data_IF_123944490597
#
_entry.id   IF_123944490597
#
_cell.length_a   1.000
_cell.length_b   1.000
_cell.length_c   1.000
_cell.angle_alpha   90.00
_cell.angle_beta   90.00
_cell.angle_gamma   90.00
#
_symmetry.space_group_name_H-M   'P 1'
#
loop_
_entity.id
_entity.type
_entity.pdbx_description
1 polymer ?
#
# COMPACT_ATOMS: atom_id res chain seq x y z
N UNK A 1 36.36 73.33 -49.83
CA UNK A 1 36.91 71.99 -49.40
C UNK A 1 36.02 71.97 -47.66
N UNK A 2 35.13 71.07 -48.01
CA UNK A 2 34.01 70.99 -47.09
C UNK A 2 34.63 69.20 -46.50
N UNK A 3 35.15 69.61 -45.02
CA UNK A 3 35.13 68.51 -43.96
C UNK A 3 33.87 67.55 -43.84
N UNK A 4 33.76 66.78 -43.92
CA UNK A 4 33.04 65.57 -43.45
C UNK A 4 33.36 64.99 -42.50
N UNK A 5 33.04 65.21 -41.03
CA UNK A 5 33.02 64.38 -39.91
C UNK A 5 31.89 63.34 -40.01
N UNK A 6 32.42 62.02 -39.77
CA UNK A 6 32.17 60.92 -39.29
C UNK A 6 31.51 60.79 -38.47
N UNK A 7 30.02 60.38 -37.73
CA UNK A 7 29.69 59.84 -36.60
C UNK A 7 30.09 58.89 -35.81
N UNK A 8 30.83 59.32 -34.66
CA UNK A 8 30.95 57.62 -33.81
C UNK A 8 30.57 56.84 -33.45
N UNK A 9 30.68 55.82 -33.55
CA UNK A 9 29.78 55.01 -33.34
C UNK A 9 29.98 54.65 -31.46
N UNK A 10 28.84 55.21 -31.04
CA UNK A 10 28.91 55.01 -29.44
C UNK A 10 28.54 53.43 -29.54
N UNK A 11 29.48 52.94 -28.82
CA UNK A 11 29.37 51.65 -28.05
C UNK A 11 27.75 51.53 -27.11
N UNK A 12 26.83 51.05 -27.83
CA UNK A 12 25.54 50.65 -27.44
C UNK A 12 25.80 49.41 -26.70
N UNK A 13 26.72 49.48 -25.43
CA UNK A 13 26.76 48.09 -24.24
C UNK A 13 25.05 48.01 -24.40
N UNK A 14 24.49 46.86 -24.76
CA UNK A 14 23.08 47.10 -24.66
C UNK A 14 23.19 46.11 -22.95
N UNK A 15 22.42 47.27 -22.31
CA UNK A 15 22.49 46.82 -20.63
C UNK A 15 21.23 45.77 -21.05
N UNK A 16 21.87 44.17 -20.98
CA UNK A 16 21.06 43.08 -20.82
C UNK A 16 21.06 43.15 -19.32
N UNK A 17 21.42 44.10 -18.42
CA UNK A 17 20.97 43.81 -16.82
C UNK A 17 19.88 43.86 -16.26
N UNK A 18 18.74 42.98 -17.28
CA UNK A 18 17.24 42.58 -16.79
C UNK A 18 17.58 42.49 -15.44
N UNK A 19 17.85 42.72 -14.18
CA UNK A 19 18.42 42.02 -12.86
C UNK A 19 17.51 41.01 -12.92
N UNK A 20 17.67 39.64 -13.58
CA UNK A 20 16.93 38.37 -12.89
C UNK A 20 17.16 38.41 -10.96
N UNK A 21 16.42 38.89 -10.06
CA UNK A 21 16.44 39.13 -9.04
C UNK A 21 16.10 37.74 -8.37
N UNK A 22 15.47 36.77 -8.64
CA UNK A 22 14.92 35.81 -8.40
C UNK A 22 15.44 34.81 -9.26
N UNK A 23 16.10 33.28 -8.49
CA UNK A 23 17.05 32.74 -9.21
C UNK A 23 16.90 30.92 -8.08
N UNK A 24 15.77 30.35 -8.36
CA UNK A 24 15.55 29.06 -7.87
C UNK A 24 16.77 28.55 -7.69
N UNK A 25 17.51 28.61 -9.15
CA UNK A 25 18.58 27.69 -9.23
C UNK A 25 19.64 27.39 -8.42
N UNK A 26 20.19 28.89 -7.32
CA UNK A 26 20.94 28.92 -6.27
C UNK A 26 20.65 27.42 -5.35
N UNK A 27 19.71 26.76 -5.24
CA UNK A 27 19.12 26.12 -4.59
C UNK A 27 19.52 24.80 -5.39
N UNK A 28 20.04 24.90 -6.11
CA UNK A 28 19.77 23.14 -7.06
C UNK A 28 21.14 23.04 -7.58
N UNK A 29 22.50 24.02 -6.96
CA UNK A 29 23.90 23.89 -7.60
C UNK A 29 24.56 22.99 -7.42
N UNK A 30 24.50 22.46 -6.28
CA UNK A 30 25.13 20.99 -5.51
C UNK A 30 24.06 20.61 -5.06
N UNK A 31 25.12 18.99 -4.83
CA UNK A 31 23.66 17.86 -3.92
C UNK A 31 23.90 18.32 -2.49
N UNK A 32 24.96 19.28 -1.61
CA UNK A 32 24.80 19.57 -0.27
C UNK A 32 23.82 20.41 -0.35
N UNK A 33 24.04 21.25 -1.32
CA UNK A 33 22.53 22.66 -1.12
C UNK A 33 21.55 21.93 -1.25
N UNK A 34 20.92 20.92 -2.36
CA UNK A 34 20.02 20.20 -2.66
C UNK A 34 19.20 19.56 -1.04
N UNK A 35 20.42 18.25 -0.49
CA UNK A 35 19.85 17.95 0.63
C UNK A 35 19.66 18.94 1.99
N UNK A 36 20.36 20.45 2.15
CA UNK A 36 19.85 20.97 3.00
C UNK A 36 18.67 22.20 2.63
N UNK A 37 18.08 21.53 1.86
CA UNK A 37 16.83 22.11 1.31
C UNK A 37 15.83 21.27 1.28
N UNK A 38 15.97 19.74 1.27
CA UNK A 38 15.26 18.76 1.03
C UNK A 38 14.11 18.61 2.23
N UNK A 39 12.77 19.00 1.16
CA UNK A 39 11.45 19.09 2.75
C UNK A 39 10.92 17.46 2.99
N UNK A 40 10.89 16.74 1.64
CA UNK A 40 10.70 15.37 1.93
C UNK A 40 11.92 14.07 2.02
N UNK A 41 11.41 13.41 3.01
CA UNK A 41 12.53 12.48 3.34
C UNK A 41 11.52 10.76 3.14
N UNK A 42 11.92 10.10 2.80
CA UNK A 42 11.59 8.51 2.64
C UNK A 42 12.57 7.55 3.64
N UNK A 43 12.07 6.81 4.63
CA UNK A 43 13.05 6.10 5.77
C UNK A 43 12.60 4.52 5.58
N UNK A 44 13.36 3.91 6.31
CA UNK A 44 12.66 2.52 5.79
C UNK A 44 11.83 1.96 6.77
N UNK A 45 11.92 3.18 8.05
CA UNK A 45 10.61 3.11 8.82
C UNK A 45 9.22 3.20 8.53
N UNK A 46 9.16 4.02 7.44
CA UNK A 46 8.06 4.75 6.45
C UNK A 46 7.56 3.26 5.96
N UNK A 47 8.26 2.39 5.79
CA UNK A 47 7.58 1.33 4.45
C UNK A 47 6.86 0.32 5.72
N UNK A 48 6.01 -0.20 5.39
CA UNK A 48 5.16 -1.85 5.16
C UNK A 48 5.37 -2.33 4.56
N UNK A 49 6.02 -3.92 4.87
CA UNK A 49 6.65 -4.69 3.74
C UNK A 49 5.74 -6.13 3.48
N UNK A 50 4.59 -5.84 2.46
CA UNK A 50 3.36 -6.97 2.21
C UNK A 50 4.10 -7.95 1.88
N UNK A 51 4.04 -9.48 2.25
CA UNK A 51 4.49 -11.11 2.61
C UNK A 51 3.34 -11.84 2.02
N UNK A 52 3.52 -12.98 1.35
CA UNK A 52 2.45 -13.73 1.18
C UNK A 52 2.99 -15.14 1.61
N UNK A 53 1.64 -15.67 2.30
CA UNK A 53 1.84 -16.65 3.14
C UNK A 53 1.15 -18.15 2.73
N UNK A 54 1.70 -19.27 2.91
CA UNK A 54 1.67 -20.16 2.51
C UNK A 54 1.37 -21.53 2.93
N UNK A 55 0.55 -22.54 2.90
CA UNK A 55 0.44 -23.28 4.09
C UNK A 55 1.84 -24.04 3.71
N UNK A 56 2.22 -25.32 5.09
CA UNK A 56 3.35 -25.62 4.77
C UNK A 56 3.61 -26.97 4.03
N UNK A 57 2.57 -27.54 3.59
CA UNK A 57 2.12 -28.02 2.36
C UNK A 57 2.73 -27.96 0.74
N UNK A 58 3.08 -26.14 0.61
CA UNK A 58 3.50 -25.93 -0.61
C UNK A 58 4.76 -25.62 -0.36
N UNK A 59 5.61 -25.71 -1.50
CA UNK A 59 6.98 -24.48 -1.48
C UNK A 59 7.01 -23.27 -2.07
N UNK A 60 8.37 -22.81 -1.07
CA UNK A 60 8.60 -21.05 -1.79
C UNK A 60 8.66 -20.97 -3.05
N UNK A 61 8.13 -20.15 -4.00
CA UNK A 61 7.57 -19.96 -4.71
C UNK A 61 7.48 -18.40 -5.71
N UNK A 62 8.48 -17.77 -6.24
CA UNK A 62 8.51 -16.68 -6.83
C UNK A 62 7.13 -16.96 -7.66
N UNK A 63 6.91 -15.33 -7.44
CA UNK A 63 5.58 -14.46 -8.29
C UNK A 63 6.18 -14.28 -9.70
N UNK A 64 5.54 -14.62 -10.85
CA UNK A 64 5.96 -14.57 -11.95
C UNK A 64 5.83 -13.05 -12.45
N UNK A 65 4.63 -12.49 -12.23
CA UNK A 65 4.48 -11.32 -12.73
C UNK A 65 5.10 -10.39 -11.35
N UNK A 66 5.73 -10.70 -10.31
CA UNK A 66 6.13 -9.55 -9.43
C UNK A 66 7.72 -9.90 -9.11
N UNK A 67 8.37 -10.08 -9.87
CA UNK A 67 10.09 -10.41 -9.50
C UNK A 67 10.74 -9.68 -8.63
N UNK A 68 11.45 -10.70 -7.53
CA UNK A 68 11.71 -10.56 -6.77
C UNK A 68 10.72 -10.86 -5.35
N UNK A 69 9.23 -11.35 -5.57
CA UNK A 69 8.29 -11.24 -4.78
C UNK A 69 8.01 -12.90 -5.06
N UNK A 70 7.58 -13.22 -3.40
CA UNK A 70 7.14 -14.80 -3.39
C UNK A 70 6.64 -15.19 -2.40
N UNK A 71 5.59 -16.42 -3.06
CA UNK A 71 5.06 -16.71 -1.69
C UNK A 71 6.02 -17.77 -0.81
N UNK A 72 5.98 -17.42 0.54
CA UNK A 72 6.81 -18.57 1.31
C UNK A 72 5.54 -18.98 2.44
N UNK A 73 6.23 -20.16 3.33
CA UNK A 73 5.74 -20.79 4.46
C UNK A 73 6.16 -19.74 5.58
N UNK A 74 5.82 -20.23 6.52
CA UNK A 74 5.58 -19.10 8.16
C UNK A 74 7.47 -19.54 8.34
N UNK A 75 7.90 -20.07 7.83
CA UNK A 75 9.34 -20.46 8.43
C UNK A 75 10.38 -19.60 7.61
N UNK A 76 9.90 -19.45 5.98
CA UNK A 76 10.72 -18.21 5.21
C UNK A 76 9.98 -17.09 5.27
N UNK A 77 9.05 -16.91 6.03
CA UNK A 77 8.21 -15.52 6.02
C UNK A 77 9.43 -14.97 8.15
N UNK A 78 9.53 -15.58 9.19
CA UNK A 78 9.89 -15.06 9.90
C UNK A 78 11.31 -15.05 9.67
N UNK A 79 12.37 -15.69 8.21
CA UNK A 79 13.46 -15.25 7.98
C UNK A 79 13.60 -14.05 7.30
N UNK A 80 12.31 -13.51 6.69
CA UNK A 80 12.35 -12.62 5.54
C UNK A 80 12.02 -11.40 6.98
N UNK A 81 11.06 -11.49 7.42
CA UNK A 81 10.74 -10.31 8.57
C UNK A 81 12.02 -10.11 9.63
N UNK A 82 12.91 -10.84 10.03
CA UNK A 82 13.84 -10.93 10.68
C UNK A 82 15.25 -9.61 9.64
N UNK A 83 14.92 -10.32 8.63
CA UNK A 83 16.05 -9.68 7.40
C UNK A 83 15.27 -7.80 7.60
N UNK A 84 13.72 -8.24 7.39
CA UNK A 84 13.38 -6.72 7.25
C UNK A 84 13.53 -5.56 8.20
N UNK A 85 13.78 -6.24 9.38
CA UNK A 85 13.79 -5.49 10.54
C UNK A 85 15.16 -4.93 11.18
N UNK A 86 16.08 -6.15 10.53
CA UNK A 86 17.15 -5.81 10.38
C UNK A 86 17.71 -4.38 9.68
N UNK A 87 17.20 -4.44 8.25
CA UNK A 87 17.26 -3.41 7.46
C UNK A 87 16.57 -2.02 7.41
N UNK A 88 15.87 -2.38 9.09
CA UNK A 88 15.48 -0.79 9.85
C UNK A 88 13.48 -0.87 9.20
N UNK A 89 13.25 -2.04 8.50
CA UNK A 89 11.68 -2.01 8.40
C UNK A 89 10.89 -2.29 9.47
N UNK A 90 9.63 -1.23 10.14
CA UNK A 90 9.44 -1.82 11.12
C UNK A 90 7.99 -2.66 11.37
N UNK A 91 7.76 -3.21 9.74
CA UNK A 91 5.78 -3.45 9.84
C UNK A 91 6.01 -4.31 8.58
N UNK A 92 5.52 -5.10 8.68
CA UNK A 92 4.79 -6.15 7.55
C UNK A 92 3.50 -6.23 7.54
N UNK A 93 2.75 -6.67 6.35
CA UNK A 93 1.46 -6.96 5.99
C UNK A 93 1.55 -8.19 5.25
N UNK A 94 0.49 -9.17 6.12
CA UNK A 94 0.83 -10.48 5.65
C UNK A 94 -0.93 -11.17 5.10
N UNK A 95 -0.60 -11.23 3.64
CA UNK A 95 -1.55 -11.98 2.63
C UNK A 95 -1.57 -13.59 3.10
N UNK A 96 -2.72 -14.03 2.82
CA UNK A 96 -2.93 -16.15 3.32
C UNK A 96 -2.86 -16.51 1.85
N UNK A 97 -2.73 -17.62 1.64
CA UNK A 97 -2.95 -18.34 0.86
C UNK A 97 -3.38 -19.69 1.61
N UNK A 98 -4.33 -19.74 1.66
CA UNK A 98 -5.24 -20.77 1.76
C UNK A 98 -4.62 -22.82 1.39
N UNK A 99 -4.58 -23.35 2.50
CA UNK A 99 -4.99 -25.21 1.90
C UNK A 99 -6.18 -25.12 0.71
N UNK A 100 -7.44 -24.52 0.91
CA UNK A 100 -8.49 -25.18 0.77
C UNK A 100 -9.12 -23.76 0.42
N UNK A 101 -10.04 -23.76 0.06
CA UNK A 101 -10.99 -22.53 -0.39
C UNK A 101 -12.57 -23.21 -0.87
N UNK A 102 -13.29 -22.49 -0.41
CA UNK A 102 -14.84 -22.48 -0.59
C UNK A 102 -15.82 -21.39 -0.66
N UNK A 103 -17.17 -21.37 -0.74
CA UNK A 103 -18.19 -20.35 -0.73
C UNK A 103 -18.39 -19.25 0.02
N UNK A 104 -17.37 -19.12 1.52
CA UNK A 104 -18.07 -18.27 2.53
C UNK A 104 -15.98 -18.59 2.95
N UNK A 105 -15.14 -18.84 2.54
CA UNK A 105 -13.44 -18.80 3.05
C UNK A 105 -13.52 -18.92 4.18
N UNK A 106 -13.95 -19.82 4.73
CA UNK A 106 -14.11 -20.80 5.55
C UNK A 106 -12.59 -21.03 6.55
N UNK A 107 -11.86 -21.18 5.49
CA UNK A 107 -10.34 -21.34 5.94
C UNK A 107 -9.63 -19.94 6.80
N UNK A 108 -10.08 -18.88 6.45
CA UNK A 108 -9.58 -17.35 6.85
C UNK A 108 -9.36 -17.67 8.32
N UNK A 109 -10.25 -17.98 9.35
CA UNK A 109 -10.46 -17.87 10.44
C UNK A 109 -9.96 -19.07 11.03
N UNK A 110 -9.05 -20.14 10.63
CA UNK A 110 -8.86 -21.59 11.09
C UNK A 110 -7.69 -21.16 11.71
N UNK A 111 -7.57 -20.90 13.43
CA UNK A 111 -6.32 -21.04 14.18
C UNK A 111 -5.10 -21.72 13.84
N UNK A 112 -5.33 -22.43 12.69
CA UNK A 112 -3.97 -22.98 12.20
C UNK A 112 -3.40 -22.95 10.94
N UNK A 113 -4.25 -22.01 10.65
CA UNK A 113 -4.58 -21.56 8.98
C UNK A 113 -2.59 -20.35 8.88
N UNK A 114 -2.40 -20.38 7.44
CA UNK A 114 -0.85 -19.81 7.03
C UNK A 114 -0.25 -18.73 7.56
N UNK A 115 -1.35 -17.33 8.12
CA UNK A 115 -1.49 -16.31 8.71
C UNK A 115 -1.39 -16.35 10.03
N UNK A 116 -2.01 -17.06 10.62
CA UNK A 116 -2.03 -17.06 12.22
C UNK A 116 -0.76 -17.84 12.29
N UNK A 117 -0.05 -18.63 11.99
CA UNK A 117 0.82 -19.65 12.42
C UNK A 117 2.11 -18.55 11.89
N UNK A 118 2.31 -17.46 10.88
CA UNK A 118 2.81 -16.95 10.52
C UNK A 118 3.17 -15.71 11.49
N UNK A 119 2.23 -15.16 12.23
CA UNK A 119 2.14 -14.04 13.06
C UNK A 119 2.13 -14.49 14.12
N UNK A 120 2.53 -15.92 14.71
CA UNK A 120 3.20 -16.62 15.82
C UNK A 120 4.20 -16.67 16.23
N UNK A 121 4.56 -16.80 14.62
CA UNK A 121 6.12 -17.37 14.71
C UNK A 121 6.89 -16.11 14.38
N UNK A 122 6.52 -14.75 14.02
CA UNK A 122 7.02 -13.87 13.76
C UNK A 122 7.08 -13.34 14.68
N UNK A 123 6.54 -12.82 15.71
CA UNK A 123 6.05 -12.73 17.50
C UNK A 123 6.98 -13.28 18.23
N UNK A 124 6.90 -14.44 18.31
CA UNK A 124 8.16 -15.50 18.24
C UNK A 124 9.54 -14.62 18.66
N UNK A 125 9.45 -15.25 17.44
CA UNK A 125 11.26 -14.91 16.36
C UNK A 125 11.96 -12.92 16.66
N UNK A 126 10.66 -12.44 16.62
CA UNK A 126 11.08 -10.72 16.25
C UNK A 126 10.13 -10.03 16.76
N UNK A 127 10.02 -10.42 18.38
CA UNK A 127 8.81 -9.50 18.78
C UNK A 127 8.32 -8.27 18.58
N UNK A 128 9.44 -7.41 18.40
CA UNK A 128 9.57 -5.91 18.14
C UNK A 128 9.04 -5.59 16.95
N UNK A 129 8.97 -6.70 15.79
CA UNK A 129 7.78 -6.52 14.33
C UNK A 129 6.72 -6.36 14.81
N UNK A 130 6.17 -5.06 14.12
CA UNK A 130 4.86 -4.77 13.99
C UNK A 130 4.32 -5.89 12.96
N UNK A 131 3.22 -6.62 13.27
CA UNK A 131 2.66 -7.45 12.45
C UNK A 131 1.19 -7.19 12.43
N UNK A 132 1.04 -6.64 10.41
CA UNK A 132 -0.39 -6.25 10.29
C UNK A 132 -0.99 -7.32 9.57
N UNK A 133 -2.22 -7.79 9.63
CA UNK A 133 -2.66 -8.82 8.69
C UNK A 133 -3.77 -8.14 7.81
N UNK A 134 -4.17 -8.39 6.57
CA UNK A 134 -5.14 -8.33 5.39
C UNK A 134 -6.36 -9.10 5.94
N UNK A 135 -7.58 -8.28 6.23
CA UNK A 135 -8.72 -8.92 6.67
C UNK A 135 -9.33 -8.74 5.24
N UNK A 136 -9.59 -9.69 4.71
CA UNK A 136 -10.56 -9.80 3.41
C UNK A 136 -10.83 -11.45 3.22
N UNK A 137 -11.96 -11.87 2.60
CA UNK A 137 -11.76 -13.48 1.96
C UNK A 137 -11.84 -13.63 0.65
N UNK A 138 -11.29 -13.02 0.00
CA UNK A 138 -11.05 -13.04 -1.79
C UNK A 138 -10.27 -14.06 -2.24
N UNK A 139 -9.11 -14.24 -0.92
CA UNK A 139 -7.95 -15.38 -0.89
C UNK A 139 -8.38 -16.51 -0.79
N UNK A 140 -9.10 -16.85 -0.09
CA UNK A 140 -9.99 -17.90 0.53
C UNK A 140 -11.45 -18.42 0.01
N UNK A 141 -11.90 -17.57 -0.84
CA UNK A 141 -13.19 -18.06 -1.50
C UNK A 141 -12.84 -18.48 -2.74
N UNK A 142 -13.62 -19.87 -3.07
CA UNK A 142 -13.72 -20.69 -4.44
C UNK A 142 -13.81 -19.60 -5.21
N UNK A 143 -14.72 -18.70 -5.88
CA UNK A 143 -14.90 -17.57 -6.27
C UNK A 143 -14.35 -16.27 -6.25
N UNK A 144 -13.33 -16.09 -5.35
CA UNK A 144 -12.48 -14.90 -5.52
C UNK A 144 -13.35 -13.47 -5.33
N UNK A 145 -14.58 -13.56 -4.71
CA UNK A 145 -14.79 -12.57 -4.61
C UNK A 145 -15.18 -12.18 -2.89
N UNK A 146 -14.69 -10.79 -2.33
CA UNK A 146 -14.56 -10.71 -0.76
C UNK A 146 -15.58 -10.40 0.10
N UNK A 147 -16.59 -11.44 -0.07
CA UNK A 147 -17.70 -11.85 0.65
C UNK A 147 -18.71 -12.61 0.25
N UNK A 148 -19.57 -12.67 0.89
CA UNK A 148 -20.72 -13.80 0.57
C UNK A 148 -21.05 -13.58 -0.49
N UNK A 149 -21.63 -14.86 -1.11
CA UNK A 149 -22.23 -14.26 -2.72
C UNK A 149 -23.62 -14.29 -2.32
N UNK A 150 -24.64 -13.52 -3.22
CA UNK A 150 -26.05 -13.77 -3.42
C UNK A 150 -26.52 -13.40 -4.83
N UNK A 151 -27.84 -13.94 -4.71
CA UNK A 151 -28.07 -14.31 -6.24
C UNK A 151 -29.39 -12.98 -5.91
N UNK A 152 -29.33 -12.02 -6.53
CA UNK A 152 -30.70 -11.12 -6.74
C UNK A 152 -31.10 -10.48 -8.19
N UNK A 153 -32.08 -10.70 -8.11
CA UNK A 153 -32.96 -10.63 -9.71
C UNK A 153 -32.18 -10.78 -10.44
N UNK A 154 -31.36 -12.35 -10.95
CA UNK A 154 -30.80 -13.03 -11.37
C UNK A 154 -29.42 -12.38 -11.86
N UNK A 155 -28.81 -11.93 -11.12
CA UNK A 155 -27.30 -11.39 -10.50
C UNK A 155 -26.62 -11.85 -9.62
N UNK A 156 -25.51 -12.51 -9.35
CA UNK A 156 -24.81 -13.15 -8.32
C UNK A 156 -23.96 -11.20 -7.83
N UNK A 157 -24.29 -11.46 -6.57
CA UNK A 157 -23.24 -10.16 -6.32
C UNK A 157 -22.64 -10.30 -4.84
N UNK A 158 -21.68 -9.64 -3.73
CA UNK A 158 -21.63 -9.91 -2.55
C UNK A 158 -22.67 -8.89 -2.00
N UNK A 159 -23.13 -10.14 -1.14
CA UNK A 159 -23.84 -9.44 0.11
C UNK A 159 -23.20 -8.59 1.18
N UNK A 160 -23.90 -7.86 1.48
CA UNK A 160 -22.45 -6.42 2.85
C UNK A 160 -22.81 -7.41 4.10
N UNK A 161 -23.82 -7.22 4.51
CA UNK A 161 -23.80 -7.95 5.81
C UNK A 161 -23.57 -9.07 6.66
N UNK A 162 -24.07 -10.15 5.73
CA UNK A 162 -23.48 -11.13 5.70
C UNK A 162 -21.83 -11.11 5.64
N UNK A 163 -21.13 -10.60 4.97
CA UNK A 163 -19.85 -10.70 5.33
C UNK A 163 -19.52 -9.90 6.09
N UNK A 164 -20.18 -8.94 6.86
CA UNK A 164 -19.77 -8.56 8.19
C UNK A 164 -19.22 -8.94 9.33
N UNK A 165 -20.00 -10.59 9.31
CA UNK A 165 -19.99 -11.78 10.28
C UNK A 165 -18.68 -12.24 10.59
N UNK A 166 -18.21 -12.62 8.80
CA UNK A 166 -17.16 -13.61 8.54
C UNK A 166 -16.03 -12.89 8.72
N UNK A 167 -16.00 -11.48 8.15
CA UNK A 167 -14.91 -10.37 8.48
C UNK A 167 -14.66 -10.66 10.19
N UNK A 168 -15.20 -10.09 11.02
CA UNK A 168 -15.12 -9.97 11.97
C UNK A 168 -14.46 -11.58 13.05
N UNK A 169 -14.84 -12.46 12.54
CA UNK A 169 -14.53 -13.64 12.77
C UNK A 169 -12.36 -14.03 12.25
N UNK A 170 -12.67 -13.51 11.07
CA UNK A 170 -11.23 -13.40 9.80
C UNK A 170 -10.55 -12.57 11.34
N UNK A 171 -10.53 -11.36 11.74
CA UNK A 171 -10.02 -10.32 12.28
C UNK A 171 -9.69 -11.02 13.91
N UNK A 172 -10.32 -11.25 14.46
CA UNK A 172 -10.45 -11.86 15.79
C UNK A 172 -9.65 -12.99 16.01
N UNK A 173 -9.66 -13.90 14.70
CA UNK A 173 -8.75 -15.31 14.66
C UNK A 173 -7.40 -14.56 14.33
N UNK A 174 -6.78 -13.53 13.45
CA UNK A 174 -5.48 -12.88 13.72
C UNK A 174 -4.97 -12.27 14.95
N UNK A 175 -6.03 -11.05 15.40
CA UNK A 175 -5.73 -10.78 16.76
C UNK A 175 -4.95 -11.67 17.76
N UNK A 176 -6.59 -12.72 17.76
CA UNK A 176 -5.77 -13.87 19.21
C UNK A 176 -4.26 -14.67 18.51
N UNK A 177 -4.37 -14.61 17.16
CA UNK A 177 -2.73 -14.78 16.89
C UNK A 177 -1.48 -14.33 16.92
N UNK A 178 -1.59 -12.77 17.60
CA UNK A 178 -0.93 -11.73 18.12
C UNK A 178 -0.34 -10.42 17.09
N UNK A 179 -1.22 -10.48 16.11
CA UNK A 179 -1.75 -9.32 15.29
C UNK A 179 -1.64 -8.26 15.93
N UNK A 180 -0.60 -7.14 15.62
CA UNK A 180 -0.84 -5.66 15.94
C UNK A 180 -1.99 -4.31 15.36
N UNK A 181 -2.10 -5.58 14.06
CA UNK A 181 -3.21 -4.58 13.52
C UNK A 181 -3.57 -5.30 12.33
N UNK A 182 -5.39 -5.17 12.21
CA UNK A 182 -5.93 -5.97 11.28
C UNK A 182 -6.45 -4.62 10.55
N UNK A 183 -6.23 -5.50 8.88
CA UNK A 183 -6.28 -4.09 7.82
C UNK A 183 -7.60 -4.44 7.16
N UNK A 184 -8.79 -3.85 7.00
CA UNK A 184 -10.18 -4.63 6.54
C UNK A 184 -9.49 -3.98 4.75
N UNK A 185 -9.46 -4.66 4.04
CA UNK A 185 -9.63 -4.66 2.59
C UNK A 185 -10.79 -4.62 1.69
N UNK A 186 -11.59 -5.25 2.03
CA UNK A 186 -13.10 -6.03 1.42
C UNK A 186 -13.83 -4.90 0.79
N UNK A 187 -14.12 -3.57 1.69
CA UNK A 187 -14.40 -2.74 0.65
C UNK A 187 -16.02 -2.67 1.26
N UNK A 188 -16.54 -3.70 2.47
CA UNK A 188 -18.00 -3.66 2.64
C UNK A 188 -18.38 -2.30 4.07
N UNK A 189 -19.32 -1.68 3.24
CA UNK A 189 -20.38 -0.97 4.93
C UNK A 189 -20.08 -1.67 6.17
N UNK A 190 -19.87 -0.17 6.74
CA UNK A 190 -19.96 -0.71 8.43
C UNK A 190 -19.01 -1.66 9.10
N UNK A 191 -17.62 -2.29 8.16
CA UNK A 191 -17.16 -3.60 8.28
C UNK A 191 -15.89 -2.74 9.45
N UNK A 192 -15.89 -1.75 9.66
CA UNK A 192 -14.75 -0.96 10.29
C UNK A 192 -14.79 -0.92 11.50
N UNK A 193 -16.49 -0.47 12.02
CA UNK A 193 -17.20 -0.72 12.97
C UNK A 193 -17.79 -1.60 13.63
N UNK A 194 -17.91 -2.99 13.06
CA UNK A 194 -17.76 -4.04 12.77
C UNK A 194 -17.11 -5.36 13.58
N UNK A 195 -15.84 -5.01 12.77
CA UNK A 195 -14.77 -5.46 13.76
C UNK A 195 -13.84 -4.88 14.99
N UNK A 196 -14.36 -3.41 15.35
CA UNK A 196 -13.80 -2.47 16.43
C UNK A 196 -14.65 -3.14 17.33
N UNK A 197 -15.85 -3.04 17.04
CA UNK A 197 -16.62 -3.87 18.30
C UNK A 197 -16.44 -5.76 18.47
N UNK A 198 -15.76 -5.83 17.72
CA UNK A 198 -15.84 -7.41 17.78
C UNK A 198 -14.19 -7.64 18.59
N UNK A 199 -13.31 -7.09 18.63
CA UNK A 199 -12.12 -6.57 18.79
C UNK A 199 -12.31 -6.68 20.69
N UNK A 200 -13.06 -5.32 20.56
CA UNK A 200 -13.17 -4.70 22.23
C UNK A 200 -14.29 -5.46 23.06
N UNK A 201 -15.12 -6.41 22.22
CA UNK A 201 -15.96 -7.29 23.25
C UNK A 201 -15.10 -8.64 23.64
N UNK A 202 -14.25 -9.22 22.99
CA UNK A 202 -12.97 -9.85 23.22
C UNK A 202 -11.85 -9.95 23.90
N UNK A 203 -11.62 -8.42 24.49
CA UNK A 203 -10.76 -7.55 25.28
C UNK A 203 -9.63 -7.51 24.50
N UNK A 204 -9.63 -7.42 22.76
CA UNK A 204 -8.82 -7.08 22.27
C UNK A 204 -8.49 -6.10 21.71
N UNK A 205 -9.06 -5.01 22.97
CA UNK A 205 -8.87 -2.98 22.87
C UNK A 205 -7.63 -2.89 22.10
N UNK A 206 -6.42 -3.12 22.47
CA UNK A 206 -4.68 -2.86 22.04
C UNK A 206 -4.83 -3.38 20.21
N UNK A 207 -5.49 -4.20 19.68
CA UNK A 207 -5.41 -4.11 18.33
C UNK A 207 -5.77 -3.31 17.47
N UNK A 208 -4.88 -2.52 16.74
CA UNK A 208 -5.48 -1.46 15.94
C UNK A 208 -5.97 -1.42 14.48
N UNK A 209 -7.07 -1.04 13.75
CA UNK A 209 -7.42 -0.97 12.58
C UNK A 209 -6.62 -0.04 11.20
N UNK A 210 -5.97 -0.76 10.91
CA UNK A 210 -5.80 0.40 9.54
C UNK A 210 -6.55 -0.57 8.00
N UNK A 211 -7.46 0.62 8.38
CA UNK A 211 -8.72 0.77 7.01
C UNK A 211 -8.10 0.71 5.69
N UNK A 212 -8.69 -0.17 4.79
CA UNK A 212 -8.46 0.55 3.41
C UNK A 212 -9.51 1.13 2.98
N UNK A 213 -9.40 2.37 3.28
CA UNK A 213 -10.97 3.00 3.47
C UNK A 213 -10.75 4.24 1.73
N UNK A 214 -9.86 4.08 0.99
CA UNK A 214 -10.18 4.67 -0.20
C UNK A 214 -9.49 3.69 -1.44
N UNK A 215 -9.93 2.72 -0.87
CA UNK A 215 -9.85 1.13 -2.46
C UNK A 215 -10.75 1.31 -3.81
N UNK A 216 -10.36 1.96 -5.05
CA UNK A 216 -10.67 1.59 -6.04
C UNK A 216 -10.53 0.46 -6.90
N UNK A 217 -11.28 0.32 -7.80
CA UNK A 217 -11.50 -0.93 -8.80
C UNK A 217 -10.34 -0.18 -9.85
N UNK A 218 -8.80 -0.76 -9.27
CA UNK A 218 -8.26 -0.72 -10.04
C UNK A 218 -7.52 -1.64 -11.34
N UNK A 219 -7.06 -1.09 -12.34
CA UNK A 219 -6.44 -2.48 -13.43
C UNK A 219 -4.64 -2.58 -12.75
N UNK A 220 -4.36 -1.60 -12.24
CA UNK A 220 -3.33 -2.08 -11.02
C UNK A 220 -3.24 -3.78 -10.20
N UNK A 221 -4.05 -3.98 -9.88
CA UNK A 221 -4.04 -5.21 -9.46
C UNK A 221 -4.04 -6.53 -9.87
N UNK A 222 -3.54 -6.24 -11.45
CA UNK A 222 -3.13 -7.64 -12.31
C UNK A 222 -2.02 -8.81 -11.18
N UNK A 223 -1.17 -8.33 -11.11
CA UNK A 223 -0.32 -9.34 -10.42
C UNK A 223 -0.67 -9.62 -9.00
N UNK A 224 -1.30 -8.76 -8.46
CA UNK A 224 -1.72 -8.97 -6.92
C UNK A 224 -2.66 -10.16 -7.36
N UNK A 225 -3.57 -10.36 -8.24
CA UNK A 225 -4.63 -11.53 -8.42
C UNK A 225 -3.90 -12.55 -8.49
N UNK A 226 -2.76 -12.81 -9.31
CA UNK A 226 -1.74 -14.02 -9.69
C UNK A 226 -1.33 -14.63 -7.98
N UNK A 227 -0.50 -13.52 -7.39
CA UNK A 227 0.11 -13.57 -6.20
C UNK A 227 -0.85 -13.94 -4.98
N UNK A 228 -2.04 -14.16 -4.85
CA UNK A 228 -3.02 -14.41 -4.08
C UNK A 228 -3.89 -15.05 -4.64
N UNK A 229 -3.89 -15.62 -5.15
CA UNK A 229 -4.63 -16.92 -6.61
C UNK A 229 -6.26 -16.28 -6.15
N UNK A 230 -6.55 -15.01 -6.59
CA UNK A 230 -7.84 -14.42 -5.80
C UNK A 230 -8.98 -13.69 -7.03
N UNK A 231 -8.53 -14.06 -8.21
CA UNK A 231 -8.81 -13.52 -9.40
C UNK A 231 -10.59 -13.93 -9.56
N UNK A 232 -11.36 -13.00 -9.39
CA UNK A 232 -12.81 -13.43 -9.83
C UNK A 232 -13.32 -14.27 -10.46
N UNK A 233 -14.05 -15.52 -10.21
CA UNK A 233 -14.63 -16.55 -11.32
C UNK A 233 -15.71 -15.78 -11.93
N UNK A 234 -16.46 -14.86 -11.74
CA UNK A 234 -17.52 -14.20 -12.41
C UNK A 234 -17.55 -12.86 -12.02
N UNK A 235 -18.08 -11.83 -13.12
CA UNK A 235 -18.30 -10.42 -13.28
C UNK A 235 -17.17 -9.75 -12.70
N UNK A 236 -17.07 -8.79 -11.67
CA UNK A 236 -15.68 -7.58 -11.56
C UNK A 236 -16.18 -7.63 -9.92
N UNK A 237 -15.08 -6.63 -9.50
CA UNK A 237 -15.45 -5.79 -8.16
C UNK A 237 -16.04 -4.35 -8.18
N UNK A 238 -16.38 -4.17 -8.73
CA UNK A 238 -16.77 -2.54 -9.31
C UNK A 238 -18.54 -2.54 -8.34
N UNK A 239 -19.15 -3.63 -8.07
CA UNK A 239 -20.41 -3.13 -6.87
C UNK A 239 -19.81 -2.68 -5.37
N UNK A 240 -18.44 -2.67 -4.77
CA UNK A 240 -18.20 -2.26 -3.92
C UNK A 240 -16.07 -1.90 -3.49
N UNK A 241 -15.57 -1.92 -4.92
CA UNK A 241 -14.83 -1.13 -4.92
C UNK A 241 -14.74 0.27 -5.54
N UNK A 242 -14.36 1.48 -5.17
CA UNK A 242 -14.93 2.35 -6.09
C UNK A 242 -14.58 3.05 -7.07
N UNK A 243 -15.62 3.70 -7.92
CA UNK A 243 -14.44 4.34 -9.32
C UNK A 243 -13.92 4.75 -9.34
N UNK A 244 -12.57 4.73 -9.89
CA UNK A 244 -11.82 5.40 -9.99
C UNK A 244 -11.61 7.12 -10.53
N UNK A 245 -12.96 7.32 -11.65
CA UNK A 245 -13.38 8.31 -11.42
C UNK A 245 -13.87 9.78 -10.26
N UNK A 246 -14.36 8.59 -8.96
CA UNK A 246 -15.24 9.39 -7.82
C UNK A 246 -14.01 9.82 -6.88
N UNK A 247 -12.77 10.86 -6.60
CA UNK A 247 -12.16 11.58 -5.96
C UNK A 247 -13.06 12.23 -4.70
N UNK A 248 -14.32 12.38 -4.88
CA UNK A 248 -15.13 13.05 -4.09
C UNK A 248 -15.82 11.49 -2.82
N UNK A 249 -16.04 10.61 -3.32
CA UNK A 249 -16.42 9.70 -2.55
C UNK A 249 -15.18 8.93 -1.91
N UNK A 250 -13.98 9.09 -2.55
CA UNK A 250 -13.06 8.21 -1.68
C UNK A 250 -12.87 9.74 0.09
N UNK A 251 -13.45 10.74 -0.26
CA UNK A 251 -13.15 11.30 1.47
C UNK A 251 -14.73 10.86 2.16
N UNK A 252 -15.49 10.42 1.28
CA UNK A 252 -16.88 10.30 2.01
C UNK A 252 -16.22 8.91 3.05
N UNK A 253 -16.25 7.88 2.01
CA UNK A 253 -15.53 6.32 2.52
C UNK A 253 -14.41 6.79 4.21
N UNK A 254 -13.61 7.98 3.49
CA UNK A 254 -12.51 7.59 4.16
C UNK A 254 -13.06 8.45 5.94
N UNK A 255 -14.05 9.05 5.67
CA UNK A 255 -14.75 9.86 6.77
C UNK A 255 -16.07 8.89 7.69
N UNK A 256 -16.05 8.13 6.84
CA UNK A 256 -16.99 6.75 7.85
C UNK A 256 -16.02 5.86 8.44
N UNK A 257 -15.23 5.53 7.88
CA UNK A 257 -14.04 4.53 7.95
C UNK A 257 -13.44 5.11 9.92
N UNK A 258 -13.32 6.59 9.24
CA UNK A 258 -12.43 7.33 10.82
C UNK A 258 -14.00 7.03 11.74
N UNK A 259 -14.95 7.66 11.41
CA UNK A 259 -16.27 7.77 12.79
C UNK A 259 -16.40 6.25 12.67
N UNK A 260 -16.23 5.08 12.31
CA UNK A 260 -16.17 3.40 12.31
C UNK A 260 -15.03 3.60 13.80
N UNK A 261 -13.99 4.15 13.82
CA UNK A 261 -13.17 3.78 14.38
C UNK A 261 -11.48 3.23 14.16
N UNK A 262 -11.43 3.44 12.74
CA UNK A 262 -9.89 3.52 12.19
C UNK A 262 -8.94 4.50 13.17
N UNK A 263 -8.02 3.76 12.81
CA UNK A 263 -6.63 4.20 13.75
C UNK A 263 -5.69 4.66 12.53
N UNK A 264 -5.75 4.30 11.25
CA UNK A 264 -4.70 4.45 10.18
C UNK A 264 -5.98 4.54 9.05
N UNK A 265 -5.58 5.83 8.37
CA UNK A 265 -6.92 5.32 7.07
C UNK A 265 -5.63 4.91 5.62
N UNK A 266 -5.84 4.56 4.52
CA UNK A 266 -5.29 3.97 3.40
C UNK A 266 -5.86 4.25 2.29
N UNK A 267 -5.26 4.89 1.64
CA UNK A 267 -5.91 5.22 -0.21
C UNK A 267 -4.69 3.45 -1.04
N UNK A 268 -5.38 3.00 -1.74
CA UNK A 268 -5.07 2.00 -2.85
C UNK A 268 -6.04 2.21 -4.23
N UNK A 269 -5.14 2.19 -5.08
CA UNK A 269 -3.59 2.34 -5.27
C UNK A 269 -3.39 3.71 -4.88
N UNK A 270 -1.71 3.80 -4.75
CA UNK A 270 -0.82 5.15 -4.16
C UNK A 270 -0.80 6.09 -5.54
N UNK A 271 0.28 5.71 -6.57
CA UNK A 271 0.73 6.64 -7.92
C UNK A 271 -0.30 7.54 -8.51
N UNK A 272 -1.23 6.67 -8.99
CA UNK A 272 -2.36 7.10 -10.03
C UNK A 272 -3.02 8.20 -8.64
N UNK A 273 -3.01 7.85 -7.31
CA UNK A 273 -3.73 8.44 -6.49
C UNK A 273 -3.80 10.06 -5.75
N UNK A 274 -2.32 10.30 -5.86
CA UNK A 274 -1.67 11.15 -5.00
C UNK A 274 -2.86 12.85 -4.72
N UNK A 275 -3.40 12.83 -5.28
CA UNK A 275 -4.46 14.13 -5.31
C UNK A 275 -5.38 13.54 -4.14
N UNK A 276 -5.70 12.16 -3.97
CA UNK A 276 -6.50 11.21 -2.98
C UNK A 276 -6.02 11.57 -1.70
N UNK A 277 -4.95 11.17 -1.24
CA UNK A 277 -3.88 11.20 -0.28
C UNK A 277 -3.68 12.77 0.03
N UNK A 278 -3.69 13.70 -0.87
CA UNK A 278 -3.01 14.46 -0.37
C UNK A 278 -4.74 15.16 0.38
N UNK A 279 -5.70 15.11 -0.56
CA UNK A 279 -6.93 15.12 0.02
C UNK A 279 -6.88 14.69 1.72
N UNK A 280 -6.81 13.13 1.62
CA UNK A 280 -6.43 12.84 2.59
C UNK A 280 -6.05 13.20 4.20
N UNK A 281 -5.13 13.20 3.94
CA UNK A 281 -3.70 14.08 4.79
C UNK A 281 -4.24 15.71 4.97
N UNK A 282 -5.16 16.37 3.66
CA UNK A 282 -5.35 17.76 4.60
C UNK A 282 -6.32 17.82 5.57
N UNK A 283 -7.56 16.70 5.22
CA UNK A 283 -8.94 16.96 6.32
C UNK A 283 -8.85 16.23 7.36
N UNK A 284 -7.95 14.70 7.13
CA UNK A 284 -8.27 14.19 8.22
C UNK A 284 -6.96 13.71 9.45
N UNK A 285 -7.03 14.23 10.21
CA UNK A 285 -5.70 14.26 11.68
C UNK A 285 -5.29 12.53 11.56
N UNK A 286 -5.96 11.66 11.17
CA UNK A 286 -5.09 10.30 11.63
C UNK A 286 -3.48 10.25 10.52
N UNK A 287 -3.46 8.82 11.09
CA UNK A 287 -2.19 8.68 10.31
C UNK A 287 -2.53 8.27 8.84
N UNK A 288 -1.92 8.84 7.28
CA UNK A 288 -2.01 7.98 6.39
C UNK A 288 -1.46 7.03 5.87
N UNK A 289 -1.71 6.06 5.57
CA UNK A 289 -0.85 4.94 4.32
C UNK A 289 -1.89 4.78 2.89
N UNK A 290 -0.53 4.62 1.95
CA UNK A 290 -0.95 4.44 0.68
C UNK A 290 -0.01 3.07 0.21
N UNK A 291 -0.79 2.37 -1.00
CA UNK A 291 -0.76 0.95 -1.36
C UNK A 291 0.51 1.57 -2.48
N UNK A 292 1.73 1.43 -2.54
CA UNK A 292 2.29 1.19 -3.59
C UNK A 292 2.12 0.15 -4.36
N UNK A 293 1.51 -0.62 -5.39
CA UNK A 293 0.11 -1.47 -5.49
C UNK A 293 1.41 -2.55 -6.46
N UNK A 294 0.37 -3.89 -6.98
CA UNK A 294 1.63 -4.84 -7.56
C UNK A 294 1.64 -4.86 -8.77
N UNK A 295 0.69 -3.81 -9.44
CA UNK A 295 0.99 -3.20 -11.05
C UNK A 295 1.87 -2.42 -11.13
N UNK A 296 1.84 -1.12 -10.45
CA UNK A 296 2.85 -0.42 -9.91
C UNK A 296 4.17 -0.42 -9.81
N UNK A 297 4.48 -1.23 -8.77
CA UNK A 297 5.57 -2.64 -8.50
C UNK A 297 6.19 -3.07 -9.90
N UNK A 298 5.56 -3.59 -10.82
CA UNK A 298 5.64 -4.55 -12.02
C UNK A 298 6.29 -3.85 -13.32
N UNK A 299 5.27 -2.61 -13.71
CA UNK A 299 5.50 -1.41 -14.10
C UNK A 299 7.03 -1.11 -14.31
N UNK A 300 7.35 -0.86 -13.29
CA UNK A 300 8.95 -0.38 -12.63
C UNK A 300 10.01 -1.84 -13.27
N UNK A 301 9.60 -2.50 -12.94
CA UNK A 301 10.43 -3.73 -12.94
C UNK A 301 10.70 -3.96 -14.24
N UNK A 302 9.35 -4.48 -15.16
CA UNK A 302 9.50 -4.54 -16.26
C UNK A 302 10.22 -3.41 -16.98
N UNK A 303 9.72 -2.56 -17.16
CA UNK A 303 10.72 -1.02 -17.95
C UNK A 303 11.95 -0.85 -17.38
N UNK A 304 12.63 -1.29 -16.31
CA UNK A 304 14.03 -1.59 -15.96
C UNK A 304 14.73 -2.71 -16.53
N UNK A 305 14.10 -3.63 -16.27
CA UNK A 305 14.80 -4.78 -16.89
C UNK A 305 14.69 -5.06 -18.79
N UNK A 306 13.93 -3.94 -19.26
CA UNK A 306 13.90 -3.32 -20.94
C UNK A 306 15.08 -2.42 -20.86
N UNK A 307 15.60 -1.84 -19.41
CA UNK A 307 16.40 -0.99 -20.14
C UNK A 307 15.74 0.61 -20.08
N UNK A 308 15.06 0.82 -20.27
CA UNK A 308 14.04 2.47 -20.71
C UNK A 308 14.26 3.05 -19.03
N UNK A 309 14.20 2.35 -18.47
CA UNK A 309 14.28 3.36 -16.64
C UNK A 309 15.55 2.92 -16.13
N UNK A 310 15.78 3.94 -15.16
CA UNK A 310 16.86 3.43 -14.05
C UNK A 310 15.68 3.26 -12.79
N UNK A 311 15.62 1.55 -12.71
CA UNK A 311 14.68 1.12 -11.99
C UNK A 311 14.76 1.35 -10.23
N UNK A 312 15.86 1.57 -9.45
CA UNK A 312 16.36 2.18 -8.24
C UNK A 312 15.79 3.74 -8.21
N UNK A 313 16.38 4.64 -9.54
CA UNK A 313 16.17 5.81 -9.17
C UNK A 313 14.78 6.67 -9.47
N UNK A 314 13.82 5.68 -9.92
CA UNK A 314 12.37 5.87 -10.58
C UNK A 314 11.66 4.83 -9.28
N UNK A 315 11.99 4.14 -8.63
CA UNK A 315 11.78 3.20 -7.20
C UNK A 315 11.73 4.97 -6.24
N UNK A 316 13.06 4.98 -5.90
CA UNK A 316 13.06 6.40 -5.25
C UNK A 316 12.08 7.73 -5.15
N UNK A 317 12.02 8.23 -6.79
CA UNK A 317 10.77 8.90 -7.51
C UNK A 317 9.43 8.88 -6.98
N UNK A 318 9.19 7.33 -7.04
CA UNK A 318 7.75 6.77 -6.63
C UNK A 318 7.51 7.09 -5.37
N UNK A 319 8.51 6.32 -4.51
CA UNK A 319 8.27 6.58 -2.89
C UNK A 319 8.42 8.19 -2.20
N UNK A 320 8.99 8.73 -3.02
CA UNK A 320 9.39 10.22 -2.11
C UNK A 320 8.22 11.21 -3.02
N UNK A 321 7.18 10.66 -4.03
CA UNK A 321 6.16 11.34 -4.45
C UNK A 321 5.19 10.75 -3.86
N UNK A 322 4.90 9.69 -3.27
CA UNK A 322 3.97 9.01 -2.21
C UNK A 322 3.81 9.67 -1.00
N UNK A 323 5.06 10.07 -0.55
CA UNK A 323 5.43 10.44 1.03
C UNK A 323 4.88 11.88 0.50
N UNK A 324 5.56 12.69 0.28
CA UNK A 324 5.35 14.22 -0.45
C UNK A 324 3.29 14.73 -0.44
N UNK A 325 2.94 13.82 -1.23
CA UNK A 325 1.78 13.51 -1.57
C UNK A 325 0.75 13.62 0.23
N UNK A 326 1.42 12.90 0.97
CA UNK A 326 0.76 12.92 2.65
C UNK A 326 0.87 11.93 3.22
N UNK A 327 1.24 10.60 2.79
CA UNK A 327 1.32 9.63 3.09
C UNK A 327 2.41 9.51 4.38
N UNK A 328 2.03 9.00 5.55
CA UNK A 328 2.80 8.75 6.38
C UNK A 328 3.56 7.63 6.25
N UNK A 329 2.83 6.43 5.66
CA UNK A 329 3.08 5.13 6.23
C UNK A 329 3.11 4.56 4.09
N UNK A 330 4.01 3.73 3.73
CA UNK A 330 4.16 3.18 2.58
C UNK A 330 4.00 1.80 2.29
N UNK A 331 2.65 1.11 1.81
CA UNK A 331 3.00 0.06 1.77
C UNK A 331 3.99 -0.69 0.56
N UNK A 332 4.70 -1.49 0.19
CA UNK A 332 5.24 -1.18 -1.40
C UNK A 332 6.54 -2.75 -1.21
N UNK A 333 6.56 -3.41 -2.31
CA UNK A 333 7.22 -4.64 -2.78
C UNK A 333 8.83 -3.99 -2.97
N UNK A 334 8.82 -2.52 -2.79
CA UNK A 334 10.06 -2.15 -3.19
C UNK A 334 10.94 -1.96 -1.59
N UNK A 335 10.14 -2.65 -0.64
CA UNK A 335 10.80 -1.90 1.12
C UNK A 335 12.15 -2.53 1.12
N UNK A 336 12.64 -4.00 0.70
CA UNK A 336 13.87 -4.15 1.00
C UNK A 336 14.96 -3.98 -0.15
N UNK A 337 14.33 -3.54 -1.52
CA UNK A 337 15.02 -2.99 -2.43
C UNK A 337 15.47 -1.55 -2.00
N UNK A 338 14.62 -0.42 -1.28
CA UNK A 338 14.66 0.62 -0.73
C UNK A 338 15.85 0.57 0.36
N UNK A 339 15.51 -0.22 1.28
CA UNK A 339 16.04 0.10 2.57
C UNK A 339 17.74 -0.68 2.26
N UNK A 340 18.08 -1.27 1.57
CA UNK A 340 19.29 -1.78 0.96
C UNK A 340 20.11 -0.07 0.45
N UNK A 341 19.34 0.29 0.08
CA UNK A 341 19.81 1.48 -1.02
C UNK A 341 20.14 2.97 -0.06
N UNK A 342 18.91 2.89 1.29
CA UNK A 342 18.58 3.48 1.85
C UNK A 342 20.37 3.85 2.61
N UNK A 343 20.85 5.34 2.68
CA UNK A 343 21.73 5.91 3.67
C UNK A 343 21.39 6.93 4.40
N UNK A 344 21.47 6.22 5.74
CA UNK A 344 21.21 7.64 6.72
C UNK A 344 21.89 8.96 6.62
#
# INVERSE_FOLDING_TARGET
>A
MTTTTKPSESNRKTDVESAVTRRPRRLRRTESIRALVRETVVRPEDLIYPLFVVPNSRGKVEIASMPGVWQMRAREIVEEAARAFDAGIRAVLLFGLPEFKDAIGSSSWDPAGPVQSAIEAIKRSVPQMTVMADVCLCEYTDHGHCGVIVEKSGKKDVDNDQTLELLVRQALSFAQAGADFVAPSDMMDGRVAAIRRGLDERRLSDVGIMAYSAKFASGFYGPFREAAESAPQFGDRRTYQMDPANGREALREIELDVEEGADIIMVKPALAYLDVIRSARDKFALPVAAYNVSGEYSMVKAAAQCGWIDGTRVMNEILTSIKRAGADLIITYHAMEFAKTYRA
#
